data_IF_571560069204
#
_entry.id   IF_571560069204
#
_cell.length_a   1.000
_cell.length_b   1.000
_cell.length_c   1.000
_cell.angle_alpha   90.00
_cell.angle_beta   90.00
_cell.angle_gamma   90.00
#
_symmetry.space_group_name_H-M   'P 1'
#
loop_
_entity.id
_entity.type
_entity.pdbx_description
1 polymer ?
#
# COMPACT_ATOMS: atom_id res chain seq x y z
N UNK A 1 -9.21 19.00 0.28
CA UNK A 1 -9.85 18.27 0.94
C UNK A 1 -9.07 18.19 2.21
N UNK A 2 -10.05 17.33 3.05
CA UNK A 2 -9.72 16.55 4.66
C UNK A 2 -9.97 14.97 3.94
N UNK A 3 -8.71 14.22 4.11
CA UNK A 3 -8.55 13.04 3.78
C UNK A 3 -7.86 12.27 5.00
N UNK A 4 -9.18 11.04 5.41
CA UNK A 4 -8.57 9.72 6.34
C UNK A 4 -7.96 8.85 5.64
N UNK A 5 -7.04 8.55 6.68
CA UNK A 5 -6.80 6.89 6.27
C UNK A 5 -6.63 6.26 7.23
N UNK A 6 -7.33 4.71 6.88
CA UNK A 6 -7.79 3.74 8.11
C UNK A 6 -7.07 2.68 7.84
N UNK A 7 -6.19 1.99 8.65
CA UNK A 7 -6.04 0.98 8.63
C UNK A 7 -6.91 0.03 9.61
N UNK A 8 -7.32 -1.03 8.75
CA UNK A 8 -8.37 -2.15 9.55
C UNK A 8 -7.99 -2.85 10.35
N UNK A 9 -7.01 -3.58 9.86
CA UNK A 9 -6.03 -5.12 10.18
C UNK A 9 -4.73 -5.03 10.35
N UNK A 10 -4.28 -3.87 10.38
CA UNK A 10 -2.56 -3.51 10.29
C UNK A 10 -2.12 -2.83 10.24
N UNK A 11 -1.35 -2.89 11.92
CA UNK A 11 -0.28 -1.04 12.11
C UNK A 11 1.16 -1.81 11.71
N UNK A 12 1.18 -2.56 10.46
CA UNK A 12 2.53 -2.33 9.62
C UNK A 12 2.30 -1.25 8.35
N UNK A 13 3.56 -0.92 8.08
CA UNK A 13 3.32 0.19 7.06
C UNK A 13 2.91 -0.42 5.47
N UNK A 14 1.25 0.25 5.24
CA UNK A 14 0.55 0.06 4.38
C UNK A 14 1.19 0.78 3.25
N UNK A 15 1.89 0.48 2.08
CA UNK A 15 2.09 1.52 0.57
C UNK A 15 1.40 1.37 0.07
N UNK A 16 0.38 1.05 -0.13
CA UNK A 16 -1.04 1.44 -0.75
C UNK A 16 -1.73 3.09 0.12
N UNK A 17 -2.04 3.00 1.47
CA UNK A 17 -2.14 3.82 2.20
C UNK A 17 -1.42 5.02 2.30
N UNK A 18 0.28 4.52 1.93
CA UNK A 18 1.24 5.59 2.19
C UNK A 18 1.24 6.12 0.69
N UNK A 19 0.91 5.62 -0.52
CA UNK A 19 1.01 5.76 -1.89
C UNK A 19 -0.17 7.18 -1.51
N UNK A 20 -1.03 6.70 -1.71
CA UNK A 20 -2.63 7.56 -1.37
C UNK A 20 -2.50 8.93 -1.05
N UNK A 21 -1.79 8.70 0.56
CA UNK A 21 -1.41 10.18 1.48
C UNK A 21 -0.38 11.09 0.13
N UNK A 22 0.75 10.39 -0.72
CA UNK A 22 1.50 11.31 -1.13
C UNK A 22 0.89 12.02 -2.15
N UNK A 23 -0.20 11.15 -2.49
CA UNK A 23 -0.98 11.95 -4.34
C UNK A 23 -1.78 12.78 -3.72
N UNK A 24 -2.40 12.80 -2.22
CA UNK A 24 -3.71 14.11 -1.73
C UNK A 24 -2.60 15.13 -1.69
N UNK A 25 -1.40 14.96 -0.81
CA UNK A 25 -0.55 15.66 -0.19
C UNK A 25 0.05 16.70 -1.44
N UNK A 26 0.56 15.99 -2.90
CA UNK A 26 1.07 16.46 -3.69
C UNK A 26 0.29 17.23 -4.27
N UNK A 27 -1.37 17.23 -4.01
CA UNK A 27 -2.46 18.27 -4.54
C UNK A 27 -2.69 19.30 -3.84
N UNK A 28 -2.10 19.24 -2.51
CA UNK A 28 -2.61 20.12 -1.38
C UNK A 28 -3.72 19.98 -0.44
N UNK A 29 -4.39 18.76 -0.54
CA UNK A 29 -5.11 17.85 0.05
C UNK A 29 -4.77 17.92 1.75
N UNK A 30 -5.24 17.97 2.96
CA UNK A 30 -4.92 17.42 4.13
C UNK A 30 -4.89 15.92 4.79
N UNK A 31 -3.98 15.62 4.47
CA UNK A 31 -4.25 13.78 5.16
C UNK A 31 -3.71 13.44 6.44
N UNK A 32 -4.42 12.91 6.85
CA UNK A 32 -4.08 12.31 8.78
C UNK A 32 -4.96 11.28 9.01
N UNK A 33 -4.51 10.36 9.82
CA UNK A 33 -5.06 9.18 10.36
C UNK A 33 -6.31 9.44 10.45
N UNK A 34 -7.46 8.41 10.20
CA UNK A 34 -8.94 8.67 10.62
C UNK A 34 -9.17 8.84 12.08
N UNK A 35 -9.76 9.84 12.89
CA UNK A 35 -10.21 10.59 13.88
C UNK A 35 -11.39 10.40 14.13
N UNK A 36 -12.48 9.38 14.64
CA UNK A 36 -13.80 9.33 14.55
C UNK A 36 -14.82 10.74 15.08
N UNK A 37 -13.84 11.81 16.08
CA UNK A 37 -14.50 13.04 16.22
C UNK A 37 -14.51 14.00 15.20
N UNK A 38 -13.63 14.30 13.95
CA UNK A 38 -13.60 14.87 12.95
C UNK A 38 -14.36 14.20 11.57
N UNK A 39 -14.62 15.13 10.94
CA UNK A 39 -15.46 15.02 9.38
C UNK A 39 -14.68 15.02 8.47
N UNK A 40 -14.43 14.25 7.85
CA UNK A 40 -13.31 13.72 5.90
C UNK A 40 -14.87 14.20 4.86
N UNK A 41 -13.51 14.59 3.65
CA UNK A 41 -14.25 14.71 2.60
C UNK A 41 -13.93 13.22 2.17
N UNK A 42 -13.50 12.51 2.41
CA UNK A 42 -13.20 11.13 2.37
C UNK A 42 -12.01 10.36 2.90
N UNK A 43 -12.48 9.06 3.16
CA UNK A 43 -11.81 7.98 3.96
C UNK A 43 -11.64 6.99 2.76
N UNK A 44 -10.23 6.70 2.99
CA UNK A 44 -9.82 5.28 2.28
C UNK A 44 -9.69 4.41 3.32
N UNK A 45 -10.05 3.13 3.18
CA UNK A 45 -9.89 1.93 4.47
C UNK A 45 -9.57 1.25 3.78
N UNK A 46 -8.38 0.66 4.32
CA UNK A 46 -7.08 -0.36 3.72
C UNK A 46 -7.61 -1.54 4.79
N UNK A 47 -7.80 -2.98 4.51
CA UNK A 47 -8.46 -4.10 5.02
C UNK A 47 -7.20 -5.23 4.12
N UNK A 48 -5.92 -6.01 5.02
CA UNK A 48 -5.37 -6.77 4.25
C UNK A 48 -5.75 -8.21 4.49
N UNK A 49 -6.59 -8.80 5.45
CA UNK A 49 -6.74 -9.97 5.38
C UNK A 49 -8.28 -10.37 5.41
N UNK A 50 -8.53 -11.36 4.47
CA UNK A 50 -9.89 -11.58 4.52
C UNK A 50 -10.79 -12.32 5.82
N UNK A 51 -10.10 -12.63 6.79
CA UNK A 51 -11.09 -13.26 7.72
C UNK A 51 -10.61 -12.33 9.14
N UNK A 52 -10.40 -11.41 8.84
CA UNK A 52 -10.44 -10.19 9.96
C UNK A 52 -11.94 -9.24 9.84
N UNK A 53 -12.16 -9.25 11.00
CA UNK A 53 -13.39 -8.41 10.80
C UNK A 53 -13.48 -6.89 10.41
N UNK A 54 -14.40 -6.47 9.85
CA UNK A 54 -14.08 -5.45 9.51
C UNK A 54 -14.44 -4.14 10.05
N UNK A 55 -14.38 -3.00 9.87
CA UNK A 55 -14.74 -1.80 10.91
C UNK A 55 -16.45 -1.80 10.85
N UNK A 56 -16.33 -1.42 12.27
CA UNK A 56 -17.98 -1.30 12.14
C UNK A 56 -18.27 -0.51 13.06
N UNK A 57 -17.52 0.70 13.40
CA UNK A 57 -17.69 1.75 13.27
C UNK A 57 -18.33 2.45 12.54
N UNK A 58 -19.25 3.86 13.08
CA UNK A 58 -19.69 4.74 12.18
C UNK A 58 -18.40 5.74 11.50
N UNK A 59 -18.11 5.81 10.26
CA UNK A 59 -16.80 6.85 9.66
C UNK A 59 -18.02 7.61 9.19
N UNK A 60 -16.98 9.19 9.97
CA UNK A 60 -17.62 10.46 9.77
C UNK A 60 -17.06 11.07 8.39
N UNK A 61 -17.68 10.67 7.39
CA UNK A 61 -16.68 11.01 5.49
C UNK A 61 -18.00 11.06 4.90
N UNK A 62 -17.97 11.81 4.05
CA UNK A 62 -19.06 12.35 2.39
C UNK A 62 -18.76 11.46 1.89
N UNK A 63 -17.26 10.43 1.64
CA UNK A 63 -17.12 9.15 0.78
C UNK A 63 -16.44 8.20 1.49
N UNK A 64 -16.57 6.95 1.66
CA UNK A 64 -15.30 5.77 1.89
C UNK A 64 -15.05 5.28 0.44
N UNK A 65 -13.68 5.29 0.32
CA UNK A 65 -13.13 3.88 -0.37
C UNK A 65 -12.58 2.89 0.48
N UNK A 66 -13.01 1.86 0.26
CA UNK A 66 -12.28 0.42 0.63
C UNK A 66 -11.61 -0.18 -0.67
N UNK A 67 -10.28 -0.55 0.22
CA UNK A 67 -9.07 -1.45 -0.67
C UNK A 67 -8.30 -2.16 0.27
N UNK A 68 -7.80 -2.40 -0.45
CA UNK A 68 -6.89 -4.18 -0.14
C UNK A 68 -7.58 -5.40 -0.30
N UNK A 69 -6.70 -6.63 -0.10
CA UNK A 69 -6.83 -7.52 -0.59
C UNK A 69 -7.80 -8.28 0.25
N UNK A 70 -8.02 -7.74 1.73
CA UNK A 70 -9.33 -7.98 2.68
C UNK A 70 -10.66 -7.82 1.97
N UNK A 71 -10.79 -6.42 1.28
CA UNK A 71 -11.69 -6.06 0.66
C UNK A 71 -12.16 -6.53 -0.92
N UNK A 72 -11.25 -6.47 -1.60
CA UNK A 72 -11.23 -6.99 -2.96
C UNK A 72 -9.98 -7.44 -3.75
N UNK A 73 -9.62 -8.57 -3.97
CA UNK A 73 -8.30 -9.15 -4.53
C UNK A 73 -8.04 -8.73 -5.91
N UNK A 74 -9.07 -7.92 -6.56
CA UNK A 74 -9.02 -7.59 -7.91
C UNK A 74 -8.71 -5.84 -7.90
N UNK A 75 -9.32 -5.63 -6.84
CA UNK A 75 -9.01 -3.84 -6.72
C UNK A 75 -7.25 -3.53 -6.77
N UNK A 76 -6.85 -2.31 -7.51
CA UNK A 76 -5.84 -2.16 -7.41
C UNK A 76 -5.52 -0.34 -7.34
N UNK A 77 -4.63 0.25 -7.08
CA UNK A 77 -4.55 1.46 -7.40
C UNK A 77 -4.17 2.01 -8.95
N UNK A 78 -4.77 3.22 -8.85
CA UNK A 78 -4.84 3.89 -10.16
C UNK A 78 -2.97 4.03 -10.64
N UNK A 79 -2.75 4.38 -11.48
CA UNK A 79 -1.15 4.16 -12.20
C UNK A 79 -0.33 5.15 -11.50
N UNK A 80 -0.87 6.43 -11.79
CA UNK A 80 -0.82 7.61 -10.90
C UNK A 80 -0.49 7.68 -9.93
N UNK A 81 -1.06 7.17 -9.32
CA UNK A 81 -1.00 6.82 -7.42
C UNK A 81 0.38 5.73 -7.23
N UNK A 82 0.19 4.63 -8.12
CA UNK A 82 0.81 3.01 -7.77
C UNK A 82 2.21 3.43 -8.02
N UNK A 83 2.37 4.71 -8.92
CA UNK A 83 3.84 5.10 -9.37
C UNK A 83 4.60 5.83 -8.29
N UNK A 84 3.74 6.66 -7.67
CA UNK A 84 4.20 7.69 -6.39
C UNK A 84 5.17 6.94 -5.61
N UNK A 85 6.04 8.34 -5.07
CA UNK A 85 6.95 7.96 -3.80
C UNK A 85 5.80 7.39 -2.86
N UNK A 86 6.05 6.59 -1.69
CA UNK A 86 5.82 6.47 -0.82
C UNK A 86 5.52 7.53 0.38
N UNK A 87 4.57 8.29 0.90
CA UNK A 87 4.68 9.61 2.09
C UNK A 87 4.91 8.57 3.62
N UNK A 88 6.17 8.29 3.38
CA UNK A 88 6.44 8.23 4.90
C UNK A 88 6.67 9.02 6.16
N UNK A 89 5.76 9.78 5.96
CA UNK A 89 5.73 10.86 7.41
C UNK A 89 4.18 10.33 7.90
N UNK A 90 3.17 9.56 7.63
CA UNK A 90 2.30 9.10 8.21
C UNK A 90 2.32 7.96 8.73
N UNK A 91 3.81 7.23 8.91
CA UNK A 91 4.26 6.38 9.92
C UNK A 91 5.42 6.63 10.38
N UNK A 92 5.86 6.35 11.76
CA UNK A 92 6.98 6.85 12.39
C UNK A 92 8.04 5.51 12.02
N UNK A 93 8.60 6.19 10.47
CA UNK A 93 9.73 5.44 9.97
C UNK A 93 10.96 6.19 9.98
N UNK A 94 11.96 4.95 9.98
CA UNK A 94 13.28 5.71 10.23
C UNK A 94 13.22 6.49 8.90
N UNK A 95 13.88 7.80 8.51
CA UNK A 95 13.95 8.52 7.66
C UNK A 95 15.05 7.45 6.81
N UNK A 96 16.00 6.82 6.90
CA UNK A 96 16.82 6.24 6.29
C UNK A 96 16.17 4.82 5.78
N UNK A 97 14.88 4.70 5.75
CA UNK A 97 14.54 2.87 5.41
C UNK A 97 13.32 3.36 4.71
N UNK A 98 13.40 2.50 3.45
CA UNK A 98 12.27 2.45 2.14
C UNK A 98 11.76 1.04 2.31
N UNK A 99 10.18 0.73 1.73
CA UNK A 99 9.95 0.05 1.38
C UNK A 99 9.17 0.27 -0.19
N UNK A 100 9.41 -1.43 -0.42
CA UNK A 100 9.31 -1.19 -1.84
C UNK A 100 9.19 -2.76 -2.75
N UNK A 101 8.56 -3.12 -3.74
CA UNK A 101 8.80 -3.78 -4.29
C UNK A 101 9.59 -4.05 -5.77
N UNK A 102 10.55 -4.93 -6.07
CA UNK A 102 11.39 -4.81 -7.67
C UNK A 102 10.53 -5.83 -8.01
N UNK A 103 9.99 -6.75 -7.83
CA UNK A 103 9.25 -7.34 -8.70
C UNK A 103 7.80 -8.08 -8.00
N UNK A 104 6.50 -8.07 -8.68
CA UNK A 104 5.13 -8.45 -8.79
C UNK A 104 5.22 -9.85 -8.75
N UNK A 105 4.00 -10.33 -8.42
CA UNK A 105 3.89 -11.96 -8.47
C UNK A 105 4.40 -13.02 -8.00
N UNK A 106 3.89 -14.30 -8.61
CA UNK A 106 4.98 -15.20 -7.81
C UNK A 106 4.71 -16.65 -8.94
N UNK A 107 5.81 -16.98 -8.70
CA UNK A 107 6.15 -18.37 -10.22
C UNK A 107 5.26 -19.50 -9.66
N UNK A 108 4.84 -20.08 -7.91
CA UNK A 108 4.52 -20.85 -7.32
C UNK A 108 3.00 -21.14 -7.45
N UNK A 109 1.97 -22.04 -7.67
CA UNK A 109 0.92 -22.37 -8.00
C UNK A 109 0.35 -22.73 -6.65
N UNK A 110 0.38 -22.35 -5.39
CA UNK A 110 0.07 -22.65 -4.29
C UNK A 110 -1.25 -22.30 -3.83
N UNK A 111 -2.04 -23.45 -3.38
CA UNK A 111 -3.55 -23.23 -3.85
C UNK A 111 -4.21 -22.36 -2.56
N UNK A 112 -3.74 -21.97 -1.76
CA UNK A 112 -4.00 -21.24 -0.90
C UNK A 112 -3.68 -19.49 -0.78
N UNK A 113 -2.64 -19.57 -1.72
CA UNK A 113 -1.92 -18.32 -1.97
C UNK A 113 -2.97 -17.20 -3.20
N UNK A 114 -3.37 -16.26 -1.85
CA UNK A 114 -3.45 -15.41 -3.15
C UNK A 114 -2.93 -14.59 -4.22
N UNK A 115 -1.89 -14.30 -4.26
CA UNK A 115 -0.38 -13.42 -5.15
C UNK A 115 -1.05 -14.45 -6.63
N UNK A 116 -0.99 -15.03 -6.93
CA UNK A 116 -0.67 -15.72 -8.15
C UNK A 116 -2.28 -15.48 -9.16
N UNK A 117 -3.56 -15.22 -7.80
CA UNK A 117 -4.76 -14.54 -8.49
C UNK A 117 -4.93 -12.89 -8.72
N UNK A 118 -4.39 -12.12 -7.53
CA UNK A 118 -4.02 -10.83 -7.73
C UNK A 118 -3.14 -10.31 -8.72
N UNK A 119 -1.88 -10.60 -8.26
CA UNK A 119 -0.55 -10.28 -9.57
C UNK A 119 -0.10 -10.80 -10.71
N UNK A 120 -0.64 -12.23 -10.88
CA UNK A 120 -0.12 -13.34 -11.99
C UNK A 120 1.26 -14.01 -11.52
N UNK A 121 1.56 -13.68 -12.60
CA UNK A 121 2.80 -14.58 -12.73
C UNK A 121 4.23 -13.20 -12.43
N UNK A 122 5.37 -13.39 -12.04
CA UNK A 122 6.52 -13.25 -11.62
C UNK A 122 6.73 -11.86 -12.96
N UNK A 123 7.13 -10.75 -12.32
CA UNK A 123 7.89 -9.64 -13.44
C UNK A 123 8.42 -8.44 -12.57
N UNK A 124 9.37 -7.85 -13.79
CA UNK A 124 9.53 -6.53 -12.86
C UNK A 124 8.76 -5.72 -12.42
N UNK A 125 9.04 -4.80 -11.57
CA UNK A 125 7.99 -3.88 -11.05
C UNK A 125 8.64 -2.28 -10.80
N UNK A 126 9.58 -2.45 -10.17
CA UNK A 126 10.58 -1.12 -9.61
C UNK A 126 12.02 -1.47 -9.40
N UNK A 127 12.83 0.57 -10.22
CA UNK A 127 13.93 -0.28 -9.67
C UNK A 127 14.40 -0.24 -8.35
N UNK A 128 15.65 -0.45 -7.93
CA UNK A 128 15.63 -0.40 -6.78
C UNK A 128 16.56 1.48 -5.84
N UNK A 129 16.70 2.09 -7.32
CA UNK A 129 16.99 3.57 -6.92
C UNK A 129 15.68 4.18 -7.03
N UNK A 130 14.78 3.63 -7.75
CA UNK A 130 13.20 4.13 -7.63
C UNK A 130 12.99 3.74 -5.79
N UNK A 131 12.73 2.73 -5.71
CA UNK A 131 12.35 2.32 -4.06
C UNK A 131 13.07 3.12 -2.97
N UNK A 132 14.17 3.30 -3.41
CA UNK A 132 15.48 3.75 -1.86
C UNK A 132 14.98 5.25 -2.13
N UNK A 133 14.98 5.91 -3.49
CA UNK A 133 15.02 7.46 -3.50
C UNK A 133 15.85 8.32 -2.92
N UNK A 134 17.19 8.05 -2.82
CA UNK A 134 18.28 8.44 -1.42
C UNK A 134 18.29 7.85 -0.57
N UNK A 135 17.20 6.29 0.17
CA UNK A 135 17.39 6.31 1.82
C UNK A 135 18.73 5.61 1.14
N UNK A 136 18.76 5.09 2.44
CA UNK A 136 20.45 4.28 2.56
C UNK A 136 19.63 2.61 3.13
N UNK A 137 18.50 2.27 3.37
CA UNK A 137 18.17 1.05 3.59
C UNK A 137 16.66 0.74 2.47
N UNK A 138 16.47 -0.92 2.49
CA UNK A 138 15.22 -0.71 1.49
C UNK A 138 14.84 -1.68 2.48
N UNK A 139 13.84 -2.63 2.74
CA UNK A 139 12.66 -3.46 3.28
C UNK A 139 12.09 -3.83 1.39
N UNK A 140 12.10 -4.95 0.95
CA UNK A 140 12.13 -5.68 -0.29
C UNK A 140 10.66 -6.12 0.17
N UNK A 141 9.33 -5.97 -0.07
CA UNK A 141 8.28 -6.23 -0.08
C UNK A 141 7.85 -7.85 -0.99
N UNK A 142 8.66 -8.10 -1.77
CA UNK A 142 8.23 -9.33 -2.76
C UNK A 142 8.20 -10.41 -2.30
N UNK A 143 6.86 -11.55 -2.78
CA UNK A 143 6.55 -12.30 -2.96
C UNK A 143 7.89 -13.56 -2.99
N UNK A 144 8.37 -13.55 -4.81
CA UNK A 144 9.69 -14.54 -4.64
C UNK A 144 10.90 -13.88 -5.00
N UNK A 145 11.42 -12.94 -4.44
CA UNK A 145 12.23 -12.09 -5.17
C UNK A 145 13.44 -13.06 -6.54
N UNK A 146 14.06 -13.59 -5.18
CA UNK A 146 14.91 -14.86 -6.02
C UNK A 146 14.25 -16.13 -7.06
N UNK A 147 13.44 -15.90 -7.74
CA UNK A 147 12.41 -16.53 -8.78
C UNK A 147 12.68 -15.43 -10.27
N UNK A 148 13.21 -14.84 -9.30
CA UNK A 148 13.11 -13.55 -10.78
C UNK A 148 14.86 -12.65 -10.97
N UNK A 149 15.42 -13.58 -12.38
CA UNK A 149 16.79 -12.77 -12.57
C UNK A 149 16.62 -11.39 -12.59
N UNK A 150 15.86 -10.60 -12.69
CA UNK A 150 15.64 -9.18 -12.89
C UNK A 150 15.94 -8.88 -11.00
N UNK A 151 15.21 -9.71 -9.92
CA UNK A 151 15.15 -9.66 -8.64
C UNK A 151 16.60 -9.75 -8.27
N UNK A 152 17.64 -11.29 -8.60
CA UNK A 152 18.45 -11.35 -7.83
C UNK A 152 19.64 -10.68 -8.68
N UNK A 153 19.27 -10.08 -9.81
CA UNK A 153 20.45 -8.84 -10.27
C UNK A 153 20.83 -7.63 -10.04
N UNK A 154 19.61 -7.11 -8.61
CA UNK A 154 19.19 -6.06 -8.27
C UNK A 154 20.11 -5.93 -6.38
#
# INVERSE_FOLDING_TARGET
>A
MNIGILAVDSNSPNLALMKISAYHKARGDQVEWYNPLCKYDKVYAAKVFTFTSDYNYYINANQIEKGGTGYDIEKVLPIEVDRLQPDYSIYNIDSNLSYGFLTRGCPNRCKWWVVPKKEGKISPYMDIEEITAGRKKAILMDNNILASNYGFSK
#
